data_IF_165111616524
#
_entry.id   IF_165111616524
#
_cell.length_a   1.000
_cell.length_b   1.000
_cell.length_c   1.000
_cell.angle_alpha   90.00
_cell.angle_beta   90.00
_cell.angle_gamma   90.00
#
_symmetry.space_group_name_H-M   'P 1'
#
loop_
_entity.id
_entity.type
_entity.pdbx_description
1 polymer ?
#
# COMPACT_ATOMS: atom_id res chain seq x y z
N UNK A 1 6.74 -50.20 18.98
CA UNK A 1 5.47 -49.55 18.99
C UNK A 1 6.06 -48.09 19.49
N UNK A 2 6.28 -47.86 20.52
CA UNK A 2 6.91 -46.48 21.25
C UNK A 2 7.85 -45.70 20.56
N UNK A 3 8.81 -46.51 20.00
CA UNK A 3 9.92 -45.81 18.77
C UNK A 3 9.36 -45.09 17.76
N UNK A 4 8.48 -45.68 17.06
CA UNK A 4 7.80 -45.45 15.82
C UNK A 4 6.76 -44.25 15.83
N UNK A 5 6.18 -44.15 17.46
CA UNK A 5 5.45 -42.77 17.49
C UNK A 5 6.51 -41.55 18.24
N UNK A 6 7.37 -42.21 18.66
CA UNK A 6 8.16 -40.55 18.65
C UNK A 6 8.59 -39.78 17.37
N UNK A 7 9.21 -40.73 16.49
CA UNK A 7 9.58 -40.24 15.02
C UNK A 7 8.78 -39.83 14.35
N UNK A 8 7.08 -40.13 14.41
CA UNK A 8 5.74 -39.46 13.77
C UNK A 8 5.60 -38.35 14.03
N UNK A 9 6.19 -37.79 15.67
CA UNK A 9 5.97 -37.15 16.49
C UNK A 9 6.55 -36.02 16.19
N UNK A 10 8.09 -36.39 15.52
CA UNK A 10 8.55 -35.53 15.62
C UNK A 10 9.05 -34.90 13.97
N UNK A 11 7.77 -35.77 13.10
CA UNK A 11 8.04 -35.11 11.32
C UNK A 11 7.13 -34.14 11.46
N UNK A 12 5.64 -34.26 12.03
CA UNK A 12 4.70 -33.05 12.51
C UNK A 12 5.09 -31.97 13.08
N UNK A 13 6.15 -31.75 13.55
CA UNK A 13 6.47 -30.39 14.93
C UNK A 13 7.24 -29.73 13.69
N UNK A 14 6.82 -28.92 12.96
CA UNK A 14 6.89 -27.92 12.14
C UNK A 14 7.24 -26.31 13.04
N UNK A 15 8.24 -25.84 12.89
CA UNK A 15 9.00 -24.84 13.95
C UNK A 15 8.43 -23.47 13.52
N UNK A 16 7.68 -23.18 14.77
CA UNK A 16 6.96 -21.78 14.71
C UNK A 16 8.01 -20.93 15.00
N UNK A 17 8.98 -20.03 13.72
CA UNK A 17 9.95 -19.24 13.25
C UNK A 17 9.25 -17.90 13.88
N UNK A 18 8.91 -17.58 15.32
CA UNK A 18 9.05 -16.93 16.45
C UNK A 18 10.10 -15.72 16.27
N UNK A 19 9.97 -14.53 15.25
CA UNK A 19 10.88 -13.72 15.09
C UNK A 19 10.78 -12.75 16.28
N UNK A 20 11.68 -12.55 16.84
CA UNK A 20 11.78 -11.40 18.10
C UNK A 20 13.03 -10.21 17.46
N UNK A 21 12.25 -9.06 17.82
CA UNK A 21 13.30 -7.77 17.63
C UNK A 21 13.36 -6.97 18.40
N UNK A 22 14.58 -6.82 19.50
CA UNK A 22 15.03 -6.30 20.47
C UNK A 22 15.08 -4.60 20.02
N UNK A 23 14.95 -3.57 20.63
CA UNK A 23 15.33 -1.94 20.46
C UNK A 23 15.66 -1.76 21.52
N UNK A 24 17.11 -0.99 21.30
CA UNK A 24 17.63 -0.33 22.18
C UNK A 24 17.69 1.03 21.56
N UNK A 25 18.46 1.75 22.77
CA UNK A 25 19.06 3.63 22.24
C UNK A 25 20.06 3.56 21.88
N UNK A 26 20.80 4.68 21.60
CA UNK A 26 22.25 4.99 21.01
C UNK A 26 23.20 4.70 22.16
N UNK A 27 22.32 4.11 23.11
CA UNK A 27 23.54 4.23 24.43
C UNK A 27 23.72 2.42 24.96
N UNK A 28 23.18 1.81 23.84
CA UNK A 28 22.41 0.16 23.86
C UNK A 28 21.55 -0.05 25.26
N UNK A 29 21.22 0.86 26.09
CA UNK A 29 19.52 0.94 26.85
C UNK A 29 18.55 0.14 26.12
N UNK A 30 18.07 -0.90 26.68
CA UNK A 30 16.68 -1.60 26.39
C UNK A 30 15.84 -0.97 26.29
N UNK A 31 15.12 -0.26 25.35
CA UNK A 31 13.45 0.18 24.76
C UNK A 31 12.30 -0.63 24.27
N UNK A 32 12.64 -1.87 24.13
CA UNK A 32 11.50 -3.12 23.99
C UNK A 32 11.76 -3.90 23.43
N UNK A 33 10.60 -4.45 22.73
CA UNK A 33 10.84 -6.16 22.31
C UNK A 33 9.33 -5.77 21.06
N UNK A 34 9.35 -6.07 19.54
CA UNK A 34 8.68 -6.92 18.80
C UNK A 34 8.83 -7.77 18.31
N UNK A 35 7.86 -8.98 18.76
CA UNK A 35 7.48 -10.72 18.68
C UNK A 35 6.78 -10.69 17.42
N UNK A 36 7.25 -11.19 16.66
CA UNK A 36 6.27 -11.33 15.60
C UNK A 36 6.12 -13.02 15.61
N UNK A 37 4.14 -13.54 15.44
CA UNK A 37 4.05 -14.87 15.20
C UNK A 37 2.62 -14.74 14.18
N UNK A 38 3.09 -15.41 13.56
CA UNK A 38 2.38 -15.20 12.04
C UNK A 38 2.12 -14.01 11.59
N UNK A 39 0.86 -13.10 11.37
CA UNK A 39 0.47 -11.87 10.79
C UNK A 39 0.65 -10.90 12.06
N UNK A 40 0.67 -11.43 13.38
CA UNK A 40 0.50 -10.39 14.66
C UNK A 40 2.04 -9.85 14.86
N UNK A 41 2.41 -8.58 15.20
CA UNK A 41 3.25 -8.34 15.82
C UNK A 41 2.87 -7.60 17.04
N UNK A 42 3.44 -8.50 18.29
CA UNK A 42 2.69 -7.75 19.71
C UNK A 42 4.54 -7.14 20.15
N UNK A 43 4.40 -5.81 20.82
CA UNK A 43 5.20 -4.91 21.07
C UNK A 43 5.18 -4.96 22.75
N UNK A 44 6.13 -5.10 23.23
CA UNK A 44 6.80 -4.76 24.70
C UNK A 44 7.38 -3.90 24.97
N UNK A 45 7.54 -3.17 26.32
CA UNK A 45 8.51 -2.10 26.56
C UNK A 45 9.85 -2.65 27.44
N UNK A 46 10.56 -1.80 27.51
CA UNK A 46 11.68 -2.56 27.89
C UNK A 46 12.17 -3.66 29.25
N UNK A 47 10.92 -3.74 30.05
CA UNK A 47 10.52 -4.35 30.82
C UNK A 47 9.54 -5.28 30.69
N UNK A 48 9.37 -5.89 29.43
CA UNK A 48 8.52 -6.90 28.87
C UNK A 48 7.37 -6.71 29.20
N UNK A 49 6.62 -5.32 29.50
CA UNK A 49 5.25 -5.12 29.64
C UNK A 49 4.65 -5.27 28.17
N UNK A 50 3.52 -5.48 27.76
CA UNK A 50 2.55 -5.39 26.57
C UNK A 50 2.48 -4.43 26.11
N UNK A 51 2.82 -3.34 25.29
CA UNK A 51 2.36 -1.80 25.06
C UNK A 51 1.29 -1.89 24.07
N UNK A 52 1.20 -3.14 23.02
CA UNK A 52 0.17 -3.04 21.91
C UNK A 52 0.45 -4.24 21.03
N UNK A 53 -0.32 -3.68 20.14
CA UNK A 53 -0.16 -5.36 18.88
C UNK A 53 -0.40 -4.48 17.66
N UNK A 54 0.42 -5.06 16.40
CA UNK A 54 -0.11 -4.82 14.82
C UNK A 54 -0.49 -5.99 14.73
N UNK A 55 -1.36 -5.95 13.31
CA UNK A 55 -2.04 -7.07 13.04
C UNK A 55 -2.24 -6.72 11.63
N UNK A 56 -1.83 -7.47 10.74
CA UNK A 56 -1.81 -7.39 8.90
C UNK A 56 -2.76 -8.31 8.47
N UNK A 57 -4.11 -7.32 7.71
CA UNK A 57 -5.04 -7.72 6.76
C UNK A 57 -5.06 -7.13 5.93
N UNK A 58 -4.35 -7.81 4.41
CA UNK A 58 -4.49 -7.24 3.23
C UNK A 58 -3.15 -6.41 3.10
N UNK A 59 -3.42 -5.07 2.70
CA UNK A 59 -2.91 -3.96 2.48
C UNK A 59 -2.91 -3.41 3.55
N UNK A 60 -3.81 -3.81 5.15
CA UNK A 60 -3.85 -2.69 6.06
C UNK A 60 -3.52 -3.64 7.33
N UNK A 61 -2.76 -2.74 8.46
CA UNK A 61 -2.09 -2.76 9.93
C UNK A 61 -2.96 -2.09 10.63
N UNK A 62 -3.69 -3.18 11.76
CA UNK A 62 -4.52 -2.64 12.73
C UNK A 62 -3.42 -2.49 13.75
N UNK A 63 -3.79 -1.01 14.70
CA UNK A 63 -2.94 -1.42 16.09
C UNK A 63 -4.22 -1.26 16.60
N UNK A 64 -3.38 -1.99 18.13
CA UNK A 64 -4.09 -2.00 19.06
C UNK A 64 -3.26 -1.73 20.82
N UNK A 65 -4.13 -1.67 21.46
CA UNK A 65 -3.04 -0.93 23.27
C UNK A 65 -2.93 -2.34 23.48
N UNK A 66 -2.85 -2.15 24.82
CA UNK A 66 -2.09 -3.36 25.54
C UNK A 66 -3.45 -3.81 26.20
N UNK A 67 -4.57 -3.64 26.39
CA UNK A 67 -6.44 -3.49 26.65
C UNK A 67 -6.76 -4.26 25.54
N UNK A 68 -6.22 -4.43 23.90
CA UNK A 68 -7.08 -4.95 22.82
C UNK A 68 -8.12 -3.95 22.42
N UNK A 69 -7.78 -2.36 22.76
CA UNK A 69 -8.78 -1.66 21.84
C UNK A 69 -7.87 -1.01 21.25
N UNK A 70 -8.49 -0.83 19.90
CA UNK A 70 -7.88 -0.16 18.47
C UNK A 70 -7.59 1.22 19.03
N UNK A 71 -6.43 1.56 17.94
CA UNK A 71 -5.75 2.46 18.42
C UNK A 71 -5.38 3.23 16.75
N UNK A 72 -6.01 2.65 15.92
CA UNK A 72 -5.57 3.39 14.54
C UNK A 72 -5.16 1.69 13.40
N UNK A 73 -5.19 2.30 12.41
CA UNK A 73 -4.58 1.86 11.26
C UNK A 73 -3.94 2.06 10.14
N UNK A 74 -2.87 1.53 9.92
CA UNK A 74 -2.13 2.05 8.40
C UNK A 74 -2.52 1.59 7.45
N UNK A 75 -2.38 1.77 6.09
CA UNK A 75 -2.07 1.43 4.61
C UNK A 75 -1.12 1.30 3.97
N UNK A 76 -0.46 0.00 3.27
CA UNK A 76 0.64 -0.16 2.95
C UNK A 76 0.39 0.75 1.32
N UNK A 77 1.26 1.35 0.94
CA UNK A 77 0.81 2.42 -0.57
C UNK A 77 0.58 0.91 -1.68
N UNK A 78 -0.28 0.97 -2.39
CA UNK A 78 -0.49 0.33 -3.72
C UNK A 78 0.41 0.62 -5.12
N UNK A 79 0.86 -0.39 -5.66
CA UNK A 79 1.92 0.43 -6.85
C UNK A 79 0.58 0.52 -7.50
N UNK A 80 1.19 2.24 -7.87
CA UNK A 80 0.39 2.77 -8.82
C UNK A 80 0.41 2.39 -10.22
N UNK A 81 -0.62 1.23 -11.02
CA UNK A 81 -0.65 0.65 -12.14
C UNK A 81 -0.37 2.04 -13.26
N UNK A 82 0.48 1.96 -14.57
CA UNK A 82 0.83 3.08 -15.14
C UNK A 82 -0.68 3.23 -15.77
N UNK A 83 -1.15 4.86 -16.33
CA UNK A 83 -2.46 4.85 -17.12
C UNK A 83 -2.42 4.71 -18.55
N UNK A 84 -3.14 3.90 -19.08
CA UNK A 84 -2.82 3.47 -20.08
C UNK A 84 -3.71 4.73 -21.15
N UNK A 85 -2.82 5.60 -21.61
CA UNK A 85 -3.87 6.45 -22.46
C UNK A 85 -4.07 5.96 -23.47
N UNK A 86 -5.81 5.74 -23.79
CA UNK A 86 -5.73 5.55 -25.12
C UNK A 86 -6.36 6.42 -25.87
N UNK A 87 -5.64 6.52 -26.96
CA UNK A 87 -5.22 7.80 -27.97
C UNK A 87 -7.32 7.78 -28.33
N UNK A 88 -7.59 8.80 -27.98
CA UNK A 88 -8.83 9.42 -28.78
C UNK A 88 -8.70 10.40 -29.51
N UNK A 89 -8.93 9.78 -30.79
CA UNK A 89 -8.76 10.41 -32.49
C UNK A 89 -9.66 12.07 -32.01
N UNK A 90 -8.80 12.65 -31.77
CA UNK A 90 -9.48 14.16 -32.31
C UNK A 90 -9.63 14.43 -33.55
N UNK A 91 -11.02 14.34 -33.93
CA UNK A 91 -11.65 15.27 -35.02
C UNK A 91 -11.36 16.48 -35.06
N UNK A 92 -10.62 17.30 -35.63
CA UNK A 92 -10.23 18.48 -35.90
C UNK A 92 -11.34 19.48 -36.42
N UNK A 93 -12.17 20.08 -35.85
CA UNK A 93 -13.06 21.19 -36.50
C UNK A 93 -13.08 21.48 -37.65
N UNK A 94 -14.02 21.49 -38.55
CA UNK A 94 -14.53 21.71 -39.68
C UNK A 94 -14.19 23.12 -39.74
N UNK A 95 -12.99 23.52 -40.52
CA UNK A 95 -12.36 24.89 -40.49
C UNK A 95 -13.87 25.95 -41.21
N UNK A 96 -14.57 27.26 -40.53
CA UNK A 96 -15.05 27.94 -41.41
C UNK A 96 -14.70 28.65 -42.88
N UNK A 97 -15.73 28.31 -44.03
CA UNK A 97 -15.64 28.85 -45.26
C UNK A 97 -15.69 30.09 -45.45
N UNK A 98 -15.00 31.34 -45.92
CA UNK A 98 -15.20 32.57 -46.25
C UNK A 98 -15.91 32.70 -47.72
N UNK A 99 -16.94 33.41 -47.98
CA UNK A 99 -16.65 33.68 -49.56
C UNK A 99 -15.69 34.66 -50.02
N UNK A 100 -15.50 34.18 -51.24
CA UNK A 100 -14.03 34.66 -52.05
C UNK A 100 -14.53 35.50 -52.75
N UNK A 101 -15.75 36.63 -52.87
CA UNK A 101 -16.10 37.28 -53.99
C UNK A 101 -16.21 38.62 -53.37
N UNK A 102 -15.23 39.64 -54.42
CA UNK A 102 -14.95 41.15 -53.80
C UNK A 102 -16.51 41.36 -54.06
N UNK A 103 -16.61 42.08 -52.89
CA UNK A 103 -18.33 43.28 -53.04
C UNK A 103 -17.56 44.78 -53.23
N UNK A 104 -17.70 44.63 -54.84
CA UNK A 104 -17.84 45.77 -55.42
C UNK A 104 -18.87 45.93 -56.68
N UNK A 105 -19.86 47.16 -56.72
CA UNK A 105 -20.64 47.44 -57.85
C UNK A 105 -19.71 48.16 -58.93
N UNK A 106 -19.23 47.39 -60.13
CA UNK A 106 -18.77 48.24 -61.20
C UNK A 106 -19.52 49.84 -61.82
N UNK A 107 -18.98 50.41 -61.31
CA UNK A 107 -19.35 51.87 -61.15
C UNK A 107 -19.32 51.84 -63.52
N UNK A 108 -20.22 52.27 -64.02
CA UNK A 108 -19.92 52.57 -65.86
C UNK A 108 -19.10 53.70 -65.89
N UNK A 109 -18.34 53.88 -66.42
CA UNK A 109 -18.22 55.35 -66.81
C UNK A 109 -18.30 55.34 -67.94
N UNK A 110 -19.17 56.28 -68.53
CA UNK A 110 -19.88 56.40 -69.95
C UNK A 110 -19.03 56.98 -70.79
N UNK A 111 -19.67 56.87 -71.62
CA UNK A 111 -19.03 57.55 -73.24
C UNK A 111 -18.18 59.14 -73.03
#
# INVERSE_FOLDING_TARGET
MKKNLVYLLLLIATPVLSQTTYYSDSNGMPLGTAQKSGNTTYYSNANGTPIGTAQQSGSTTYYSNANGMPVGTAQSPQPIQPLQFQQVPMNAPSVPTFPTSPLFPSSPRGM
#
